data_IF_939716918807
#
_entry.id   IF_939716918807
#
_cell.length_a   1.000
_cell.length_b   1.000
_cell.length_c   1.000
_cell.angle_alpha   90.00
_cell.angle_beta   90.00
_cell.angle_gamma   90.00
#
_symmetry.space_group_name_H-M   'P 1'
#
loop_
_entity.id
_entity.type
_entity.pdbx_description
1 polymer ?
#
# COMPACT_ATOMS: atom_id res chain seq x y z
N UNK A 1 -25.53 -9.55 -8.57
CA UNK A 1 -23.99 -8.62 -8.28
C UNK A 1 -24.27 -7.27 -8.89
N UNK A 2 -24.16 -6.53 -7.35
CA UNK A 2 -24.27 -5.20 -7.23
C UNK A 2 -23.13 -4.51 -7.88
N UNK A 3 -23.88 -3.66 -9.37
CA UNK A 3 -22.84 -3.14 -9.75
C UNK A 3 -22.77 -1.29 -9.18
N UNK A 4 -21.72 -0.99 -9.16
CA UNK A 4 -21.63 0.30 -8.19
C UNK A 4 -20.77 1.21 -10.11
N UNK A 5 -21.59 2.76 -9.64
CA UNK A 5 -21.43 3.54 -10.90
C UNK A 5 -19.78 4.06 -11.03
N UNK A 6 -19.11 3.34 -10.16
CA UNK A 6 -17.64 3.78 -10.59
C UNK A 6 -16.78 2.69 -10.10
N UNK A 7 -16.96 1.63 -9.04
CA UNK A 7 -16.50 0.13 -9.07
C UNK A 7 -16.81 -0.63 -10.17
N UNK A 8 -17.53 -0.83 -10.51
CA UNK A 8 -18.01 -1.48 -11.74
C UNK A 8 -19.06 -2.31 -10.44
N UNK A 9 -18.56 -4.07 -10.98
CA UNK A 9 -18.66 -5.32 -10.56
C UNK A 9 -17.88 -5.22 -9.39
N UNK A 10 -18.41 -5.62 -7.97
CA UNK A 10 -17.78 -5.98 -6.71
C UNK A 10 -17.58 -7.33 -6.57
N UNK A 11 -16.90 -7.82 -6.27
CA UNK A 11 -16.14 -9.46 -6.35
C UNK A 11 -16.10 -9.49 -5.25
N UNK A 12 -16.29 -11.01 -4.47
CA UNK A 12 -15.38 -11.44 -3.25
C UNK A 12 -14.49 -12.35 -3.87
N UNK A 13 -13.16 -12.15 -3.01
CA UNK A 13 -11.51 -12.23 -3.69
C UNK A 13 -10.81 -12.75 -2.71
N UNK A 14 -9.53 -13.06 -2.73
CA UNK A 14 -8.89 -13.68 -1.80
C UNK A 14 -8.20 -12.97 -0.13
N UNK A 15 -8.92 -11.84 -0.92
CA UNK A 15 -8.92 -10.79 0.68
C UNK A 15 -9.80 -10.17 0.89
N UNK A 16 -10.71 -10.75 0.91
CA UNK A 16 -12.37 -9.86 0.88
C UNK A 16 -12.64 -9.32 -0.51
N UNK A 17 -13.27 -7.87 -0.23
CA UNK A 17 -14.06 -7.30 -1.97
C UNK A 17 -13.13 -6.62 -2.56
N UNK A 18 -12.94 -7.08 -4.13
CA UNK A 18 -12.32 -6.42 -4.82
C UNK A 18 -13.40 -5.63 -5.94
N UNK A 19 -12.45 -4.46 -6.35
CA UNK A 19 -13.21 -3.45 -7.54
C UNK A 19 -12.87 -4.30 -9.01
N UNK A 20 -13.87 -3.97 -10.50
CA UNK A 20 -13.52 -4.46 -11.66
C UNK A 20 -12.40 -3.63 -11.77
N UNK A 21 -12.72 -2.44 -11.31
CA UNK A 21 -11.49 -1.29 -12.01
C UNK A 21 -10.10 -2.23 -10.49
N UNK A 22 -9.12 -1.61 -11.76
CA UNK A 22 -7.43 -1.47 -10.79
C UNK A 22 -6.80 -0.34 -10.87
N UNK A 23 -6.04 -0.15 -9.87
CA UNK A 23 -4.73 0.62 -10.04
C UNK A 23 -3.52 0.82 -11.04
N UNK A 24 -3.35 1.42 -11.91
CA UNK A 24 -2.02 1.99 -12.71
C UNK A 24 -1.29 3.47 -12.02
N UNK A 25 -0.24 3.12 -12.08
CA UNK A 25 1.00 4.51 -11.68
C UNK A 25 2.27 4.17 -12.28
N UNK A 26 2.20 5.49 -12.09
CA UNK A 26 4.30 5.57 -13.32
C UNK A 26 5.23 5.53 -12.29
N UNK A 27 4.72 5.73 -11.03
CA UNK A 27 5.78 5.47 -9.90
C UNK A 27 5.57 4.60 -9.61
N UNK A 28 4.76 3.16 -9.14
CA UNK A 28 4.99 1.84 -9.05
C UNK A 28 5.05 0.87 -10.43
N UNK A 29 5.24 -0.44 -9.85
CA UNK A 29 5.36 -1.15 -11.16
C UNK A 29 4.72 -1.57 -12.04
N UNK A 30 4.70 -1.63 -13.12
CA UNK A 30 3.60 -1.10 -14.72
C UNK A 30 2.62 -2.36 -14.60
N UNK A 31 2.78 -3.11 -13.85
CA UNK A 31 1.02 -4.22 -13.50
C UNK A 31 0.20 -3.31 -13.10
N UNK A 32 -1.23 -3.84 -13.76
CA UNK A 32 -1.68 -3.78 -13.14
C UNK A 32 -2.45 -4.30 -11.28
N UNK A 33 -2.72 -3.01 -10.18
CA UNK A 33 -2.73 -3.29 -8.50
C UNK A 33 -4.37 -3.67 -8.44
N UNK A 34 -4.79 -4.44 -7.73
CA UNK A 34 -6.07 -5.08 -7.23
C UNK A 34 -6.59 -3.86 -6.24
N UNK A 35 -7.72 -3.23 -6.07
CA UNK A 35 -8.18 -2.49 -5.40
C UNK A 35 -9.03 -3.41 -4.35
N UNK A 36 -8.82 -3.56 -3.08
CA UNK A 36 -9.51 -3.97 -2.29
C UNK A 36 -10.72 -2.68 -1.63
N UNK A 37 -11.77 -3.27 -1.12
CA UNK A 37 -12.88 -2.36 -0.49
C UNK A 37 -13.40 -2.75 0.45
N UNK A 38 -12.93 -2.16 1.58
CA UNK A 38 -13.65 -2.43 2.86
C UNK A 38 -12.13 -3.33 3.91
N UNK A 39 -12.13 -3.52 4.90
CA UNK A 39 -11.56 -4.38 5.85
C UNK A 39 -11.20 -5.74 5.55
N UNK A 40 -10.91 -6.59 5.43
CA UNK A 40 -11.18 -8.10 5.27
C UNK A 40 -11.51 -9.09 6.10
N UNK A 41 -11.01 -8.20 7.80
CA UNK A 41 -11.68 -9.11 9.27
C UNK A 41 -12.27 -7.74 9.66
N UNK A 42 -13.14 -7.93 10.45
CA UNK A 42 -14.30 -7.48 11.11
C UNK A 42 -13.37 -7.07 12.95
N UNK A 43 -14.50 -6.21 13.79
CA UNK A 43 -13.42 -6.00 14.85
C UNK A 43 -13.47 -7.25 15.69
N UNK A 44 -14.07 -8.46 15.08
CA UNK A 44 -14.30 -9.77 15.90
C UNK A 44 -12.75 -10.64 15.54
N UNK A 45 -12.49 -9.75 14.28
CA UNK A 45 -11.49 -11.26 13.40
C UNK A 45 -11.63 -12.19 12.86
N UNK A 46 -13.31 -11.75 12.40
CA UNK A 46 -13.95 -13.09 12.00
C UNK A 46 -13.69 -12.14 10.14
N UNK A 47 -13.47 -13.26 9.45
CA UNK A 47 -14.44 -12.69 7.55
C UNK A 47 -14.95 -11.89 7.59
N UNK A 48 -14.91 -10.63 6.86
CA UNK A 48 -15.82 -9.89 6.08
C UNK A 48 -16.74 -10.22 5.08
N UNK A 49 -17.79 -11.47 5.29
CA UNK A 49 -18.47 -12.12 4.30
C UNK A 49 -19.82 -11.46 3.35
N UNK A 50 -20.25 -10.35 4.39
CA UNK A 50 -20.77 -9.10 3.53
C UNK A 50 -20.59 -8.26 2.64
N UNK A 51 -20.87 -7.73 1.69
CA UNK A 51 -20.73 -7.24 0.38
C UNK A 51 -21.07 -5.73 1.12
N UNK A 52 -19.60 -4.78 0.85
CA UNK A 52 -20.11 -3.23 0.60
C UNK A 52 -21.55 -3.18 0.72
N UNK A 53 -22.04 -1.76 1.18
CA UNK A 53 -23.23 -1.49 0.95
C UNK A 53 -22.84 -0.02 0.25
N UNK A 54 -23.90 0.62 -0.21
CA UNK A 54 -23.91 2.02 -1.71
C UNK A 54 -23.08 2.53 -1.10
N UNK A 55 -23.43 2.94 0.52
CA UNK A 55 -23.09 3.86 1.30
C UNK A 55 -21.52 4.03 1.19
N UNK A 56 -21.29 2.70 1.35
CA UNK A 56 -19.69 2.57 2.16
C UNK A 56 -18.98 3.10 0.71
N UNK A 57 -19.55 2.08 -0.40
CA UNK A 57 -18.74 2.06 -1.88
C UNK A 57 -18.50 3.91 -2.15
N UNK A 58 -19.70 4.80 -1.92
CA UNK A 58 -19.62 5.62 -2.47
C UNK A 58 -18.75 6.63 -1.23
N UNK A 59 -18.76 6.00 -0.09
CA UNK A 59 -17.37 6.59 1.04
C UNK A 59 -15.98 6.46 0.37
N UNK A 60 -15.62 5.00 -0.26
CA UNK A 60 -14.14 4.76 -0.73
C UNK A 60 -14.48 5.28 -2.12
N UNK A 61 -15.45 5.53 -3.04
CA UNK A 61 -15.41 6.34 -4.03
C UNK A 61 -14.41 7.49 -3.71
N UNK A 62 -14.98 8.64 -2.91
CA UNK A 62 -14.56 9.61 -2.26
C UNK A 62 -13.14 9.54 -2.14
N UNK A 63 -12.79 8.55 -1.15
CA UNK A 63 -11.45 8.35 -0.24
C UNK A 63 -10.60 7.81 -1.22
N UNK A 64 -10.61 6.94 -2.54
CA UNK A 64 -9.72 6.56 -3.68
C UNK A 64 -9.57 7.93 -4.51
N UNK A 65 -10.92 8.87 -4.89
CA UNK A 65 -10.38 10.18 -5.89
C UNK A 65 -9.57 10.83 -5.03
N UNK A 66 -9.60 11.34 -3.91
CA UNK A 66 -9.33 12.57 -3.18
C UNK A 66 -7.69 11.53 -3.30
N UNK A 67 -7.52 10.15 -3.13
CA UNK A 67 -5.46 9.92 -3.16
C UNK A 67 -5.29 9.84 -4.50
N UNK A 68 -6.03 9.77 -5.61
CA UNK A 68 -5.56 10.21 -6.88
C UNK A 68 -5.44 11.61 -7.45
N UNK A 69 -5.49 12.33 -6.84
CA UNK A 69 -6.19 14.23 -6.71
C UNK A 69 -4.29 13.92 -6.22
N UNK A 70 -4.30 13.77 -5.02
CA UNK A 70 -2.82 13.89 -4.41
C UNK A 70 -1.68 13.09 -4.42
N UNK A 71 -1.80 11.79 -5.46
CA UNK A 71 -1.02 10.83 -5.72
C UNK A 71 0.67 11.06 -6.04
N UNK A 72 0.86 11.99 -6.53
CA UNK A 72 1.98 12.83 -7.06
C UNK A 72 3.02 13.14 -5.28
N UNK A 73 2.15 13.67 -4.64
CA UNK A 73 2.32 14.22 -3.33
C UNK A 73 2.67 12.83 -2.39
N UNK A 74 1.64 12.04 -2.43
CA UNK A 74 1.52 10.83 -1.37
C UNK A 74 2.49 10.06 -1.52
N UNK A 75 2.98 10.20 -3.04
CA UNK A 75 4.17 9.19 -3.79
C UNK A 75 5.47 9.16 -2.85
N UNK A 76 5.43 11.00 -3.10
CA UNK A 76 7.16 11.88 -2.73
C UNK A 76 7.02 11.63 -1.12
N UNK A 77 6.25 11.41 -0.09
CA UNK A 77 6.25 11.61 1.29
C UNK A 77 6.43 10.22 1.65
N UNK A 78 5.88 8.72 0.77
CA UNK A 78 6.27 7.66 0.50
C UNK A 78 8.13 7.46 0.84
N UNK A 79 8.41 7.67 -0.87
CA UNK A 79 9.88 7.90 -0.20
C UNK A 79 10.52 8.66 0.55
N UNK A 80 10.38 9.96 0.91
CA UNK A 80 10.79 10.20 2.14
C UNK A 80 10.66 9.04 3.69
N UNK A 81 9.78 9.11 3.81
CA UNK A 81 9.40 8.17 5.07
C UNK A 81 9.80 7.18 5.04
N UNK A 82 10.05 6.09 3.58
CA UNK A 82 10.07 4.69 3.61
C UNK A 82 11.95 4.73 3.89
N UNK A 83 12.65 5.63 3.04
CA UNK A 83 14.17 5.69 3.21
C UNK A 83 14.57 6.20 4.82
N UNK A 84 13.63 7.48 5.50
CA UNK A 84 14.09 7.04 6.86
C UNK A 84 14.26 6.32 7.34
N UNK A 85 12.92 5.05 7.16
CA UNK A 85 12.83 3.70 7.83
C UNK A 85 14.05 3.01 7.24
N UNK A 86 14.29 3.13 6.09
CA UNK A 86 15.65 2.54 6.04
C UNK A 86 17.17 2.37 6.19
N UNK A 87 17.16 3.75 6.41
CA UNK A 87 18.61 4.31 7.13
C UNK A 87 18.75 3.70 8.83
N UNK A 88 17.08 4.03 9.16
CA UNK A 88 17.25 3.24 10.81
C UNK A 88 17.44 2.04 11.12
N UNK A 89 16.63 1.41 9.82
CA UNK A 89 16.93 -0.07 10.11
C UNK A 89 17.33 -0.87 9.39
N UNK A 90 18.04 -0.46 8.34
CA UNK A 90 18.49 -2.13 7.35
C UNK A 90 19.90 -1.21 7.11
N UNK A 91 20.18 0.35 6.64
CA UNK A 91 21.53 0.60 6.16
C UNK A 91 22.46 0.02 6.92
N UNK A 92 22.48 -0.01 8.32
CA UNK A 92 24.08 -0.09 8.82
C UNK A 92 24.35 -1.75 8.45
N UNK A 93 23.24 -2.71 7.93
CA UNK A 93 23.89 -4.09 7.40
C UNK A 93 24.12 -3.75 6.11
N UNK A 94 23.14 -3.51 5.41
CA UNK A 94 23.16 -3.68 4.13
C UNK A 94 24.34 -2.91 3.26
N UNK A 95 25.08 -1.66 3.75
CA UNK A 95 26.33 -0.40 3.64
C UNK A 95 27.38 -0.72 4.38
N UNK A 96 27.69 -1.96 4.70
CA UNK A 96 28.91 -2.25 5.74
C UNK A 96 28.87 -3.69 5.39
N UNK A 97 29.98 -3.72 4.55
CA UNK A 97 30.41 -5.32 3.87
C UNK A 97 31.08 -6.61 4.91
N UNK A 98 31.24 -5.93 5.53
CA UNK A 98 31.82 -6.75 6.97
C UNK A 98 30.36 -7.56 7.91
N UNK A 99 29.11 -6.48 7.78
CA UNK A 99 28.38 -7.47 8.38
C UNK A 99 27.09 -8.13 6.86
N UNK A 100 27.09 -7.86 6.15
CA UNK A 100 26.33 -8.14 4.65
C UNK A 100 27.26 -9.40 3.95
N UNK A 101 28.21 -9.67 4.27
CA UNK A 101 29.25 -9.80 3.35
C UNK A 101 29.23 -9.85 2.06
N UNK A 102 28.28 -8.67 1.53
CA UNK A 102 28.47 -8.22 0.24
C UNK A 102 28.91 -7.16 -0.19
N UNK A 103 29.21 -6.35 -1.24
CA UNK A 103 29.37 -5.12 -1.42
C UNK A 103 28.56 -4.16 -0.99
N UNK A 104 28.48 -3.14 -0.81
CA UNK A 104 27.59 -1.89 0.12
C UNK A 104 26.66 -1.67 -0.96
N UNK A 105 25.63 -1.69 -0.87
CA UNK A 105 24.44 -1.52 -1.86
C UNK A 105 24.09 0.17 -2.30
N UNK A 106 25.09 1.27 -1.72
CA UNK A 106 25.10 2.37 -1.91
C UNK A 106 23.68 2.97 -2.36
N UNK A 107 22.86 2.93 -1.40
CA UNK A 107 22.07 3.65 -1.27
C UNK A 107 21.98 4.87 -0.37
N UNK A 108 22.02 5.62 -1.76
CA UNK A 108 22.20 6.85 -0.77
C UNK A 108 20.95 7.74 -0.55
N UNK A 109 20.10 8.02 -0.97
CA UNK A 109 19.18 8.53 -1.56
C UNK A 109 17.72 8.03 -1.38
N UNK A 110 16.68 8.99 -1.30
CA UNK A 110 15.26 8.31 -1.24
C UNK A 110 14.69 7.76 -2.77
N UNK A 111 15.27 8.08 -3.76
CA UNK A 111 15.22 8.04 -5.20
C UNK A 111 15.83 6.25 -5.49
N UNK A 112 17.09 5.84 -5.16
CA UNK A 112 17.81 4.58 -4.83
C UNK A 112 16.91 3.41 -4.34
N UNK A 113 16.45 4.41 -2.63
CA UNK A 113 16.04 3.09 -2.03
C UNK A 113 14.57 2.89 -2.86
N UNK A 114 13.90 3.86 -3.16
CA UNK A 114 12.24 3.83 -3.96
C UNK A 114 12.49 2.74 -4.78
N UNK A 115 13.34 2.20 -5.46
CA UNK A 115 13.40 1.43 -6.61
C UNK A 115 13.24 -0.29 -5.94
N UNK A 116 13.37 -0.70 -5.11
CA UNK A 116 13.20 -1.84 -4.05
C UNK A 116 11.75 -1.47 -3.43
N UNK A 117 10.70 -0.50 -3.23
CA UNK A 117 9.78 -0.70 -3.03
C UNK A 117 8.57 -0.23 -4.30
N UNK A 118 8.91 -0.54 -5.42
CA UNK A 118 7.89 -0.58 -6.24
C UNK A 118 6.98 -1.54 -6.52
N UNK A 119 6.63 -2.76 -6.00
CA UNK A 119 6.22 -3.80 -6.53
C UNK A 119 5.09 -3.76 -5.07
N UNK A 120 4.26 -2.67 -5.74
CA UNK A 120 2.71 -2.77 -4.19
C UNK A 120 2.07 -4.32 -4.81
N UNK A 121 1.66 -4.88 -3.73
CA UNK A 121 0.51 -6.19 -3.69
C UNK A 121 -0.83 -5.54 -4.38
N UNK A 122 -1.25 -4.46 -3.46
CA UNK A 122 -2.69 -4.29 -3.65
C UNK A 122 -3.37 -3.07 -2.93
N UNK A 123 -3.89 -2.34 -3.28
CA UNK A 123 -4.25 -1.05 -2.65
C UNK A 123 -5.89 -1.57 -2.11
N UNK A 124 -5.94 -1.07 -0.39
CA UNK A 124 -7.27 -1.43 -0.18
C UNK A 124 -7.90 0.14 0.60
N UNK A 125 -8.80 0.25 0.41
CA UNK A 125 -9.73 1.56 0.62
C UNK A 125 -10.43 0.78 1.93
N UNK A 126 -10.33 1.95 3.00
CA UNK A 126 -10.86 1.55 3.88
C UNK A 126 -11.86 2.95 4.53
N UNK A 127 -12.59 2.50 5.39
CA UNK A 127 -13.81 3.39 5.58
C UNK A 127 -12.83 5.20 6.11
N UNK A 128 -13.52 6.42 6.07
CA UNK A 128 -13.28 7.59 6.97
C UNK A 128 -11.90 7.73 6.22
N UNK A 129 -11.56 7.84 4.96
CA UNK A 129 -10.39 8.50 4.03
C UNK A 129 -9.16 7.46 4.72
N UNK A 130 -9.12 6.38 5.27
CA UNK A 130 -7.95 5.49 5.36
C UNK A 130 -7.67 4.93 4.10
N UNK A 131 -6.49 4.43 3.87
CA UNK A 131 -5.66 3.57 2.66
C UNK A 131 -4.68 2.85 3.45
N UNK A 132 -4.71 1.86 3.05
CA UNK A 132 -3.17 0.54 3.62
C UNK A 132 -2.53 0.25 1.81
N UNK A 133 -1.35 0.17 1.70
CA UNK A 133 -0.77 -0.24 0.53
C UNK A 133 0.41 -1.20 1.11
N UNK A 134 -0.28 -2.06 0.97
CA UNK A 134 1.03 -3.35 1.44
C UNK A 134 2.09 -3.16 0.34
N UNK A 135 3.50 -3.58 0.08
CA UNK A 135 4.33 -3.16 -0.83
C UNK A 135 5.61 -4.24 -0.35
N UNK A 136 5.46 -5.44 -1.59
CA UNK A 136 7.07 -6.16 -1.36
C UNK A 136 8.46 -5.28 -1.34
N UNK A 137 8.36 -5.66 -0.21
CA UNK A 137 10.11 -4.83 0.07
C UNK A 137 11.67 -6.42 -0.53
N UNK A 138 12.08 -5.86 -1.71
CA UNK A 138 12.75 -6.00 -1.95
C UNK A 138 14.66 -5.97 -1.25
N UNK A 139 14.44 -5.17 0.18
CA UNK A 139 15.52 -5.64 0.51
C UNK A 139 15.15 -6.28 2.21
N UNK A 140 13.56 -6.55 2.45
CA UNK A 140 13.04 -7.48 3.03
C UNK A 140 11.94 -8.13 2.66
N UNK A 141 12.12 -9.26 2.11
CA UNK A 141 11.62 -10.37 1.52
C UNK A 141 10.32 -11.00 2.61
N UNK A 142 11.08 -11.06 4.02
CA UNK A 142 10.27 -11.65 4.67
C UNK A 142 8.90 -10.61 5.00
N UNK A 143 9.25 -9.09 5.58
CA UNK A 143 8.15 -8.62 6.25
C UNK A 143 7.65 -7.77 5.67
N UNK A 144 8.15 -7.02 4.15
CA UNK A 144 7.75 -6.16 3.28
C UNK A 144 7.23 -4.92 3.70
N UNK A 145 6.54 -3.71 3.41
CA UNK A 145 6.73 -2.79 4.16
C UNK A 145 4.95 -2.86 3.80
N UNK A 146 3.99 -1.84 4.85
CA UNK A 146 2.75 -1.48 4.95
C UNK A 146 2.55 -0.16 4.79
N UNK A 147 2.43 0.42 4.23
CA UNK A 147 1.70 2.22 4.26
C UNK A 147 0.48 2.50 4.70
N UNK A 148 0.37 3.36 5.92
CA UNK A 148 -1.05 3.41 5.98
C UNK A 148 -1.21 5.02 6.06
N UNK A 149 -2.03 5.49 5.72
CA UNK A 149 -2.70 6.65 5.09
C UNK A 149 -4.28 6.74 5.89
N UNK A 150 -4.06 8.35 6.39
CA UNK A 150 -5.89 8.92 6.38
C UNK A 150 -5.63 10.23 5.98
N UNK A 151 -6.70 10.22 5.25
CA UNK A 151 -7.03 11.64 4.65
C UNK A 151 -5.65 12.17 3.44
N UNK A 152 -5.12 11.01 3.08
CA UNK A 152 -3.68 11.28 2.34
C UNK A 152 -2.61 11.65 2.92
N UNK A 153 -2.64 11.56 4.42
CA UNK A 153 -0.91 11.58 5.24
C UNK A 153 -0.59 10.04 5.60
N UNK A 154 0.48 9.65 5.99
CA UNK A 154 1.01 8.92 5.84
C UNK A 154 0.59 8.85 7.45
N UNK A 155 0.20 8.06 8.22
CA UNK A 155 0.14 8.05 9.67
C UNK A 155 0.73 6.62 10.44
N UNK A 156 1.60 5.25 9.39
CA UNK A 156 2.40 4.71 9.74
C UNK A 156 3.16 3.66 8.78
N UNK A 157 4.01 3.58 8.81
CA UNK A 157 5.02 2.86 8.01
C UNK A 157 5.77 1.68 8.66
N UNK A 158 4.92 0.28 8.59
CA UNK A 158 5.78 -1.09 9.30
C UNK A 158 5.89 -2.04 8.30
N UNK A 159 5.78 -3.17 8.75
CA UNK A 159 6.27 -4.89 8.21
C UNK A 159 4.49 -4.91 8.03
N UNK A 160 3.91 -5.65 6.85
CA UNK A 160 2.63 -6.29 6.50
C UNK A 160 2.24 -6.68 7.84
N UNK A 161 0.95 -6.03 8.36
CA UNK A 161 0.19 -6.41 9.36
C UNK A 161 1.03 -6.36 10.81
N UNK A 162 1.72 -5.16 10.47
CA UNK A 162 2.52 -4.87 11.89
C UNK A 162 2.06 -3.08 12.10
N UNK A 163 0.85 -2.58 11.42
CA UNK A 163 0.66 -1.19 11.35
C UNK A 163 -0.87 -1.04 12.11
#
# INVERSE_FOLDING_TARGET
MNKHKYWGSIEEDWAGFSAEIVFYSKHFSSKPITIFLGSEYDDEGEEVETVPTHDELDNFEKTYTAFLADLDEVVDEIKEKTFERYLKLYAHYYENAHKSGEEPLNIDSKDKHFENIQDVNYIRILRHGNIQIPIRYKLDTEHGIEIRLENNKIIDIGGIAET
#
